data_IF_990324167065
#
_entry.id   IF_990324167065
#
_cell.length_a   1.000
_cell.length_b   1.000
_cell.length_c   1.000
_cell.angle_alpha   90.00
_cell.angle_beta   90.00
_cell.angle_gamma   90.00
#
_symmetry.space_group_name_H-M   'P 1'
#
loop_
_entity.id
_entity.type
_entity.pdbx_description
1 polymer ?
#
# COMPACT_ATOMS: atom_id res chain seq x y z
N UNK A 1 -25.54 7.19 1.76
CA UNK A 1 -24.13 7.03 2.13
C UNK A 1 -23.63 8.15 1.14
N UNK A 2 -23.42 9.23 2.32
CA UNK A 2 -23.62 11.01 2.47
C UNK A 2 -21.84 10.42 2.17
N UNK A 3 -21.42 11.40 1.19
CA UNK A 3 -20.10 11.43 0.45
C UNK A 3 -18.88 12.11 1.08
N UNK A 4 -18.77 11.88 2.41
CA UNK A 4 -17.37 12.44 3.19
C UNK A 4 -16.68 13.29 2.38
N UNK A 5 -16.50 13.60 1.23
CA UNK A 5 -15.16 14.07 0.45
C UNK A 5 -16.26 15.25 -0.34
N UNK A 6 -17.48 14.68 -0.69
CA UNK A 6 -18.30 15.89 -0.75
C UNK A 6 -19.22 17.10 0.15
N UNK A 7 -19.08 16.56 1.15
CA UNK A 7 -18.86 17.74 2.49
C UNK A 7 -18.08 18.24 2.83
N UNK A 8 -16.71 17.81 2.67
CA UNK A 8 -15.40 18.50 3.31
C UNK A 8 -15.72 19.49 2.59
N UNK A 9 -15.54 19.01 0.87
CA UNK A 9 -15.59 20.30 -0.25
C UNK A 9 -16.32 21.62 0.07
N UNK A 10 -17.29 21.08 0.11
CA UNK A 10 -18.36 21.89 0.53
C UNK A 10 -18.45 22.91 1.92
N UNK A 11 -17.43 21.89 2.96
CA UNK A 11 -17.19 23.13 4.40
C UNK A 11 -16.53 23.73 4.07
N UNK A 12 -14.97 23.25 3.06
CA UNK A 12 -14.08 24.27 2.85
C UNK A 12 -14.84 25.57 2.21
N UNK A 13 -15.32 25.31 1.14
CA UNK A 13 -16.05 26.36 0.21
C UNK A 13 -16.92 27.28 1.33
N UNK A 14 -17.55 26.96 2.44
CA UNK A 14 -18.34 27.57 3.49
C UNK A 14 -17.59 28.46 4.45
N UNK A 15 -16.23 27.75 4.80
CA UNK A 15 -15.28 28.27 6.38
C UNK A 15 -14.30 28.75 4.85
N UNK A 16 -14.28 29.45 3.91
CA UNK A 16 -13.62 30.22 3.18
C UNK A 16 -14.72 31.47 3.37
N UNK A 17 -15.96 31.45 3.60
CA UNK A 17 -16.94 32.93 3.33
C UNK A 17 -16.94 33.72 4.98
N UNK A 18 -15.95 32.61 5.97
CA UNK A 18 -16.53 33.18 7.43
C UNK A 18 -14.97 33.59 7.97
N UNK A 19 -14.15 33.36 7.15
CA UNK A 19 -12.39 33.10 7.57
C UNK A 19 -11.62 34.54 7.85
N UNK A 20 -12.54 35.79 7.20
CA UNK A 20 -12.33 37.28 8.18
C UNK A 20 -12.51 37.18 9.51
N UNK A 21 -13.30 36.66 9.99
CA UNK A 21 -13.90 36.64 11.30
C UNK A 21 -13.14 36.00 13.06
N UNK A 22 -12.67 35.21 12.20
CA UNK A 22 -11.20 34.38 13.09
C UNK A 22 -10.02 33.87 12.83
N UNK A 23 -9.10 34.83 12.85
CA UNK A 23 -7.36 34.28 12.42
C UNK A 23 -6.81 33.78 12.89
N UNK A 24 -7.46 33.24 14.02
CA UNK A 24 -6.70 32.19 15.12
C UNK A 24 -7.14 30.95 15.00
N UNK A 25 -8.08 30.59 14.36
CA UNK A 25 -8.73 28.70 14.16
C UNK A 25 -8.33 28.42 12.72
N UNK A 26 -7.70 27.09 12.43
CA UNK A 26 -7.33 26.98 11.29
C UNK A 26 -8.44 25.47 11.44
N UNK A 27 -9.66 24.97 10.69
CA UNK A 27 -10.03 24.06 10.06
C UNK A 27 -9.12 22.70 9.44
N UNK A 28 -8.42 21.84 9.64
CA UNK A 28 -8.30 20.67 9.58
C UNK A 28 -9.01 19.28 9.24
N UNK A 29 -9.13 19.09 8.45
CA UNK A 29 -10.22 18.38 7.47
C UNK A 29 -9.64 16.89 7.88
N UNK A 30 -9.38 16.54 9.32
CA UNK A 30 -8.62 14.86 9.72
C UNK A 30 -9.90 14.21 9.49
N UNK A 31 -9.88 13.37 8.28
CA UNK A 31 -10.87 12.24 7.20
C UNK A 31 -10.08 11.13 7.39
N UNK A 32 -11.01 10.06 7.67
CA UNK A 32 -10.65 9.09 7.15
C UNK A 32 -10.00 8.07 6.01
N UNK A 33 -10.33 9.24 4.96
CA UNK A 33 -9.40 9.40 3.89
C UNK A 33 -8.35 9.78 4.09
N UNK A 34 -7.75 10.50 4.71
CA UNK A 34 -6.10 11.21 5.16
C UNK A 34 -5.69 10.28 5.29
N UNK A 35 -6.10 9.14 6.41
CA UNK A 35 -5.54 7.87 7.68
C UNK A 35 -5.37 6.90 6.61
N UNK A 36 -6.45 6.72 5.56
CA UNK A 36 -6.72 5.64 4.71
C UNK A 36 -5.32 5.86 3.61
N UNK A 37 -4.56 6.85 3.45
CA UNK A 37 -3.56 7.20 2.63
C UNK A 37 -1.88 7.10 3.54
N UNK A 38 -2.59 7.72 4.06
CA UNK A 38 -1.09 7.65 4.83
C UNK A 38 -0.35 6.11 5.74
N UNK A 39 -1.62 5.19 5.65
CA UNK A 39 -1.33 4.13 6.46
C UNK A 39 -1.05 3.14 4.82
N UNK A 40 -1.73 3.28 3.69
CA UNK A 40 -1.08 3.24 2.22
C UNK A 40 0.17 2.86 1.89
N UNK A 41 1.08 4.80 2.19
CA UNK A 41 2.38 5.02 2.00
C UNK A 41 3.04 4.77 3.29
N UNK A 42 2.88 4.37 4.39
CA UNK A 42 3.75 3.36 5.00
C UNK A 42 3.70 1.87 4.48
N UNK A 43 2.55 1.38 4.62
CA UNK A 43 2.84 -0.02 4.05
C UNK A 43 3.46 -0.60 2.78
N UNK A 44 3.91 0.90 1.77
CA UNK A 44 4.46 0.64 0.60
C UNK A 44 5.74 0.76 0.89
N UNK A 45 6.01 1.49 1.97
CA UNK A 45 7.18 1.79 2.40
C UNK A 45 7.87 0.22 3.07
N UNK A 46 7.25 -0.19 3.66
CA UNK A 46 6.88 -1.72 4.61
C UNK A 46 7.12 -2.66 3.51
N UNK A 47 6.52 -2.82 2.17
CA UNK A 47 6.80 -3.67 1.41
C UNK A 47 8.23 -3.71 0.80
N UNK A 48 8.80 -2.37 0.58
CA UNK A 48 10.42 -2.23 -0.18
C UNK A 48 10.94 -2.82 0.54
N UNK A 49 10.98 -2.68 1.46
CA UNK A 49 11.63 -2.95 2.95
C UNK A 49 11.63 -4.66 2.98
N UNK A 50 10.57 -5.38 3.28
CA UNK A 50 10.10 -7.03 3.10
C UNK A 50 11.05 -7.46 1.91
N UNK A 51 10.88 -6.58 0.78
CA UNK A 51 11.74 -7.28 -0.36
C UNK A 51 13.21 -7.06 -0.67
N UNK A 52 13.70 -6.23 0.06
CA UNK A 52 15.21 -5.94 0.74
C UNK A 52 15.80 -6.60 1.73
N UNK A 53 14.79 -7.21 2.30
CA UNK A 53 14.99 -8.12 3.44
C UNK A 53 14.94 -9.53 3.12
N UNK A 54 13.92 -9.78 2.60
CA UNK A 54 14.24 -11.47 2.29
C UNK A 54 14.77 -11.36 1.22
N UNK A 55 15.44 -10.26 0.15
CA UNK A 55 16.86 -10.58 -0.25
C UNK A 55 17.97 -10.84 0.53
N UNK A 56 18.28 -9.99 1.12
CA UNK A 56 19.17 -10.41 1.97
C UNK A 56 19.21 -11.83 2.65
N UNK A 57 18.13 -12.41 3.24
CA UNK A 57 18.10 -13.55 3.87
C UNK A 57 18.40 -14.54 2.99
N UNK A 58 18.21 -14.19 1.72
CA UNK A 58 18.19 -15.54 0.63
C UNK A 58 19.37 -15.33 0.20
N UNK A 59 20.40 -14.41 0.22
CA UNK A 59 21.43 -14.08 0.01
C UNK A 59 22.44 -15.48 1.29
N UNK A 60 22.04 -15.15 2.43
CA UNK A 60 22.60 -14.95 3.40
C UNK A 60 22.57 -16.94 3.35
N UNK A 61 21.42 -17.23 2.76
CA UNK A 61 20.89 -18.97 3.08
C UNK A 61 21.60 -19.66 1.92
N UNK A 62 21.64 -19.11 0.35
CA UNK A 62 22.42 -19.54 -0.60
C UNK A 62 24.12 -19.64 -0.39
N UNK A 63 24.62 -17.96 0.13
CA UNK A 63 25.57 -17.96 0.15
C UNK A 63 26.23 -17.56 -1.06
N UNK A 64 25.38 -17.13 -1.95
CA UNK A 64 25.09 -17.01 -3.17
C UNK A 64 24.15 -15.44 -3.79
N UNK A 65 24.47 -14.39 -4.83
CA UNK A 65 24.10 -13.27 -5.05
C UNK A 65 23.35 -13.98 -6.21
N UNK A 66 23.73 -14.99 -7.27
CA UNK A 66 22.87 -15.37 -7.99
C UNK A 66 21.25 -16.18 -8.16
N UNK A 67 21.24 -17.02 -7.11
CA UNK A 67 20.50 -17.76 -6.66
C UNK A 67 18.95 -17.25 -6.34
N UNK A 68 19.65 -15.96 -5.11
CA UNK A 68 18.40 -15.39 -4.90
C UNK A 68 17.57 -14.18 -6.15
N UNK A 69 18.50 -13.89 -6.61
CA UNK A 69 17.91 -13.35 -7.73
C UNK A 69 17.17 -13.66 -9.05
N UNK A 70 17.27 -15.12 -8.68
CA UNK A 70 16.92 -16.05 -9.78
C UNK A 70 15.26 -15.63 -9.05
N UNK A 71 15.28 -16.55 -8.06
CA UNK A 71 14.11 -16.72 -6.97
C UNK A 71 12.86 -15.70 -6.98
N UNK A 72 13.89 -14.03 -6.72
CA UNK A 72 13.09 -12.68 -7.05
C UNK A 72 12.54 -12.74 -7.98
N UNK A 73 12.74 -13.46 -9.27
CA UNK A 73 12.05 -12.86 -11.24
C UNK A 73 10.63 -13.91 -10.78
N UNK A 74 10.35 -14.18 -9.67
CA UNK A 74 8.85 -14.88 -9.50
C UNK A 74 8.31 -14.12 -9.28
N UNK A 75 8.70 -13.16 -7.87
CA UNK A 75 7.88 -12.51 -7.29
C UNK A 75 6.65 -11.58 -8.31
N UNK A 76 7.60 -10.92 -9.65
CA UNK A 76 7.24 -10.28 -10.64
C UNK A 76 5.68 -10.85 -11.05
N UNK A 77 5.85 -12.14 -11.09
CA UNK A 77 4.91 -13.13 -12.14
C UNK A 77 3.44 -12.91 -10.75
N UNK A 78 4.12 -12.99 -10.07
CA UNK A 78 2.97 -13.23 -8.62
C UNK A 78 2.13 -11.90 -8.94
N UNK A 79 2.94 -11.04 -9.00
CA UNK A 79 2.25 -9.60 -9.18
C UNK A 79 1.07 -9.70 -10.05
N UNK A 80 1.68 -9.83 -10.98
CA UNK A 80 0.75 -10.14 -12.61
C UNK A 80 -0.23 -11.42 -12.28
N UNK A 81 -0.42 -12.03 -11.60
CA UNK A 81 -1.19 -13.28 -11.11
C UNK A 81 -2.50 -12.39 -10.16
N UNK A 82 -1.98 -11.50 -9.39
CA UNK A 82 -2.57 -11.20 -8.33
C UNK A 82 -3.59 -10.01 -9.03
N UNK A 83 -2.44 -9.04 -9.97
CA UNK A 83 -3.39 -7.75 -10.73
C UNK A 83 -4.58 -8.55 -11.57
N UNK A 84 -4.14 -10.04 -12.59
CA UNK A 84 -5.57 -10.70 -12.84
C UNK A 84 -6.57 -10.68 -12.06
N UNK A 85 -6.69 -11.35 -11.26
CA UNK A 85 -7.35 -11.68 -9.82
C UNK A 85 -8.45 -10.93 -9.94
N UNK A 86 -7.43 -9.48 -9.13
CA UNK A 86 -8.46 -7.96 -8.58
C UNK A 86 -9.01 -7.85 -9.88
N UNK A 87 -8.45 -7.75 -10.90
CA UNK A 87 -9.24 -7.34 -12.32
C UNK A 87 -10.90 -8.36 -12.51
N UNK A 88 -10.40 -9.39 -12.26
CA UNK A 88 -11.77 -10.42 -12.45
C UNK A 88 -12.66 -10.12 -11.68
N UNK A 89 -11.74 -10.18 -10.43
CA UNK A 89 -13.41 -9.60 -9.26
C UNK A 89 -13.88 -8.23 -9.32
N UNK A 90 -13.20 -7.18 -9.85
CA UNK A 90 -13.78 -6.19 -9.70
C UNK A 90 -13.22 -5.58 -8.46
N UNK A 91 -11.83 -6.23 -7.44
CA UNK A 91 -11.85 -5.83 -6.56
C UNK A 91 -10.53 -4.02 -6.52
N UNK A 92 -10.49 -3.39 -5.87
CA UNK A 92 -10.33 -2.33 -5.32
C UNK A 92 -8.86 -2.62 -4.47
N UNK A 93 -7.57 -2.50 -4.89
CA UNK A 93 -6.46 -2.10 -4.19
C UNK A 93 -6.64 -1.79 -2.41
N UNK A 94 -6.74 -2.51 -1.18
CA UNK A 94 -6.67 -1.80 -0.08
C UNK A 94 -5.73 -2.33 0.50
N UNK A 95 -6.32 -1.47 2.17
CA UNK A 95 -4.61 -1.67 3.20
C UNK A 95 -4.80 -3.59 3.18
N UNK A 96 -5.70 -4.23 3.31
CA UNK A 96 -6.09 -5.22 3.43
C UNK A 96 -5.44 -6.28 2.09
N UNK A 97 -5.46 -5.88 1.03
CA UNK A 97 -5.79 -6.66 -0.33
C UNK A 97 -3.78 -6.60 -0.33
N UNK A 98 -3.10 -5.50 0.37
CA UNK A 98 -1.59 -5.16 0.15
C UNK A 98 -0.89 -6.16 0.76
N UNK A 99 -0.99 -6.17 2.48
CA UNK A 99 -0.85 -7.34 3.33
C UNK A 99 -1.17 -8.88 2.91
N UNK A 100 -2.21 -9.00 2.46
CA UNK A 100 -2.08 -10.55 1.37
C UNK A 100 -1.30 -10.42 0.42
N UNK A 101 -0.66 -9.70 -0.59
CA UNK A 101 -0.07 -9.66 -1.46
C UNK A 101 1.44 -9.70 -0.83
N UNK A 102 1.94 -9.09 0.22
CA UNK A 102 2.91 -9.22 0.78
C UNK A 102 3.49 -10.39 1.50
N UNK A 103 2.33 -11.41 1.79
CA UNK A 103 2.40 -12.73 2.49
C UNK A 103 2.39 -14.07 1.13
N UNK A 104 1.52 -13.49 0.21
CA UNK A 104 1.79 -14.36 -1.18
C UNK A 104 3.37 -14.55 -1.67
N UNK A 105 4.35 -12.83 -1.48
CA UNK A 105 5.11 -13.04 -1.92
C UNK A 105 6.22 -13.64 -1.02
N UNK A 106 5.41 -14.20 0.27
CA UNK A 106 6.65 -14.97 0.89
C UNK A 106 6.50 -16.53 0.67
N UNK A 107 5.50 -17.03 0.36
CA UNK A 107 4.34 -18.13 -0.34
C UNK A 107 5.61 -18.64 -1.65
N UNK A 108 5.89 -17.56 -2.17
CA UNK A 108 6.37 -17.74 -3.61
C UNK A 108 7.67 -17.67 -3.68
N UNK A 109 8.20 -16.81 -2.71
CA UNK A 109 9.65 -16.91 -2.12
C UNK A 109 10.18 -18.25 -1.61
N UNK A 110 9.17 -19.10 -1.00
CA UNK A 110 9.50 -20.23 -0.29
C UNK A 110 9.44 -21.33 -1.26
N UNK A 111 8.37 -21.49 -2.52
CA UNK A 111 8.34 -22.04 -3.37
C UNK A 111 9.73 -22.57 -4.31
N UNK A 112 10.39 -21.20 -4.65
CA UNK A 112 11.52 -21.25 -5.00
C UNK A 112 12.77 -21.57 -4.67
N UNK A 113 12.10 -21.88 -3.18
CA UNK A 113 13.78 -22.64 -2.53
C UNK A 113 13.62 -24.00 -2.20
N UNK A 114 12.69 -24.36 -2.16
CA UNK A 114 12.30 -26.18 -1.66
C UNK A 114 12.09 -26.71 -2.96
#
# INVERSE_FOLDING_TARGET
MTTVPLANAALEQSFRRHQATFPQVGLTLGGAGENTKESMESLSLAMVISVVGIFALLVLLFKSFIRPIIILTTVPLGIVGVSVAFFIQQLTVSFMALIGIVGLGGIIVNSGIV
#
